data_IF_620008702724
#
_entry.id   IF_620008702724
#
_cell.length_a   1.000
_cell.length_b   1.000
_cell.length_c   1.000
_cell.angle_alpha   90.00
_cell.angle_beta   90.00
_cell.angle_gamma   90.00
#
_symmetry.space_group_name_H-M   'P 1'
#
loop_
_entity.id
_entity.type
_entity.pdbx_description
1 polymer ?
#
# COMPACT_ATOMS: atom_id res chain seq x y z
N UNK A 1 -0.06 25.92 -16.32
CA UNK A 1 1.42 25.33 -14.80
C UNK A 1 1.84 24.47 -14.93
N UNK A 2 3.25 24.07 -15.45
CA UNK A 2 3.72 22.89 -15.12
C UNK A 2 4.73 23.08 -13.58
N UNK A 3 3.95 21.91 -13.09
CA UNK A 3 4.27 21.91 -11.46
C UNK A 3 5.38 21.19 -11.45
N UNK A 4 6.47 22.06 -10.67
CA UNK A 4 8.06 21.04 -10.93
C UNK A 4 7.74 20.45 -9.70
N UNK A 5 8.60 18.96 -9.27
CA UNK A 5 8.02 18.49 -8.10
C UNK A 5 9.32 19.45 -7.19
N UNK A 6 8.64 19.34 -5.61
CA UNK A 6 9.63 20.22 -4.32
C UNK A 6 11.33 19.57 -4.53
N UNK A 7 11.36 18.11 -4.78
CA UNK A 7 12.50 17.51 -4.78
C UNK A 7 13.37 18.06 -5.72
N UNK A 8 13.05 18.34 -7.16
CA UNK A 8 13.61 18.95 -8.23
C UNK A 8 13.87 20.48 -7.97
N UNK A 9 13.34 21.01 -7.03
CA UNK A 9 13.44 23.15 -6.46
C UNK A 9 14.63 22.35 -5.55
N UNK A 10 14.60 21.89 -4.95
CA UNK A 10 15.89 21.69 -3.58
C UNK A 10 16.90 20.76 -4.25
N UNK A 11 17.08 20.33 -5.47
CA UNK A 11 18.11 19.91 -5.97
C UNK A 11 18.88 21.01 -7.26
N UNK A 12 17.88 21.67 -7.51
CA UNK A 12 18.42 22.45 -8.68
C UNK A 12 19.21 24.17 -7.98
N UNK A 13 18.01 24.01 -6.68
CA UNK A 13 18.45 25.87 -6.13
C UNK A 13 17.88 25.74 -4.72
N UNK A 14 19.10 25.06 -4.03
CA UNK A 14 19.14 25.06 -2.38
C UNK A 14 17.77 25.70 -1.50
N UNK A 15 18.35 27.17 -1.99
CA UNK A 15 17.92 28.30 -1.33
C UNK A 15 16.24 28.16 -1.30
N UNK A 16 15.71 27.66 -2.58
CA UNK A 16 14.06 28.57 -3.17
C UNK A 16 13.56 27.26 -2.75
N UNK A 17 13.55 25.98 -2.34
CA UNK A 17 12.77 25.23 -2.28
C UNK A 17 11.81 25.11 -0.86
N UNK A 18 11.88 26.29 0.30
CA UNK A 18 11.26 26.49 1.35
C UNK A 18 10.48 27.50 1.19
N UNK A 19 10.79 28.47 0.42
CA UNK A 19 10.11 30.06 0.04
C UNK A 19 8.79 29.23 -0.82
N UNK A 20 9.38 28.25 -1.99
CA UNK A 20 8.23 27.21 -2.55
C UNK A 20 6.99 26.60 -1.82
N UNK A 21 7.61 26.22 -0.82
CA UNK A 21 6.81 24.75 -0.12
C UNK A 21 6.12 26.09 0.31
N UNK A 22 6.35 26.85 1.07
CA UNK A 22 5.31 28.20 1.80
C UNK A 22 4.45 28.57 1.07
N UNK A 23 4.61 29.04 -0.57
CA UNK A 23 3.74 29.85 -1.35
C UNK A 23 3.02 28.25 -1.63
N UNK A 24 3.22 27.37 -1.72
CA UNK A 24 2.16 26.22 -2.44
C UNK A 24 1.40 25.40 -1.15
N UNK A 25 2.40 25.44 0.26
CA UNK A 25 1.24 25.50 1.25
C UNK A 25 0.13 26.68 1.63
N UNK A 26 0.56 27.68 1.36
CA UNK A 26 -0.54 28.79 1.78
C UNK A 26 -1.84 29.22 0.73
N UNK A 27 -1.70 27.86 -0.69
CA UNK A 27 -2.09 28.23 -1.84
C UNK A 27 -3.79 28.15 -1.31
N UNK A 28 -4.60 29.02 -1.78
CA UNK A 28 -6.41 28.33 -1.56
C UNK A 28 -6.64 27.28 -1.87
N UNK A 29 -5.95 26.27 -3.35
CA UNK A 29 -6.43 25.24 -3.39
C UNK A 29 -5.35 24.12 -2.60
N UNK A 30 -4.82 24.59 -1.76
CA UNK A 30 -4.06 23.51 -0.99
C UNK A 30 -4.89 23.09 -0.01
N UNK A 31 -4.55 21.63 -0.02
CA UNK A 31 -5.52 20.72 1.41
C UNK A 31 -4.51 20.06 2.02
N UNK A 32 -4.76 20.72 3.47
CA UNK A 32 -3.40 20.20 4.37
C UNK A 32 -4.13 18.79 5.04
N UNK A 33 -3.33 17.95 5.33
CA UNK A 33 -3.67 16.25 5.87
C UNK A 33 -3.02 16.74 7.18
N UNK A 34 -3.58 16.12 8.33
CA UNK A 34 -3.22 15.68 9.47
C UNK A 34 -1.99 14.99 9.89
N UNK A 35 -1.46 15.00 8.78
CA UNK A 35 -0.14 14.28 9.16
C UNK A 35 1.33 15.13 8.91
N UNK A 36 2.28 14.72 9.47
CA UNK A 36 3.29 15.72 9.96
C UNK A 36 4.71 14.92 9.38
N UNK A 37 5.48 15.16 8.88
CA UNK A 37 6.87 14.50 8.20
C UNK A 37 8.10 15.15 9.19
N UNK A 38 8.96 14.32 9.58
CA UNK A 38 10.23 14.70 10.21
C UNK A 38 11.25 14.04 9.22
N UNK A 39 12.25 14.76 9.26
CA UNK A 39 13.75 14.32 8.16
C UNK A 39 14.43 13.50 9.62
N UNK A 40 14.94 12.50 9.91
CA UNK A 40 15.94 11.47 10.57
C UNK A 40 17.19 12.85 11.01
N UNK A 41 17.23 13.23 12.07
CA UNK A 41 17.87 13.88 12.69
C UNK A 41 17.47 15.34 12.54
N UNK A 42 16.14 15.87 12.02
CA UNK A 42 16.16 16.75 12.26
C UNK A 42 15.32 17.70 13.03
N UNK A 43 15.46 18.89 13.41
CA UNK A 43 13.83 19.27 14.17
C UNK A 43 12.77 19.61 13.53
N UNK A 44 13.00 20.07 12.50
CA UNK A 44 12.01 20.86 11.44
C UNK A 44 11.31 19.69 11.23
N UNK A 45 9.56 19.82 11.47
CA UNK A 45 8.26 18.91 11.04
C UNK A 45 8.02 19.88 9.78
N UNK A 46 7.25 19.51 9.36
CA UNK A 46 6.81 19.67 7.87
C UNK A 46 5.04 19.26 7.59
N UNK A 47 3.89 19.48 7.88
CA UNK A 47 3.01 19.26 7.09
C UNK A 47 2.37 18.90 5.98
N UNK A 48 2.34 17.61 5.55
CA UNK A 48 1.65 17.30 4.32
C UNK A 48 0.20 18.10 3.61
N UNK A 49 1.00 17.95 2.60
CA UNK A 49 -0.40 19.00 1.71
C UNK A 49 -0.61 18.64 0.46
N UNK A 50 -1.48 18.50 -0.21
CA UNK A 50 -1.36 18.05 -1.94
C UNK A 50 -2.41 19.68 -2.53
N UNK A 51 -2.06 19.80 -3.65
CA UNK A 51 -2.92 21.20 -4.18
C UNK A 51 -3.78 20.37 -5.60
N UNK A 52 -5.05 20.65 -5.64
CA UNK A 52 -5.97 20.40 -6.56
C UNK A 52 -5.28 21.96 -7.84
N UNK A 53 -4.79 20.93 -9.04
CA UNK A 53 -4.10 21.17 -10.12
C UNK A 53 -5.26 20.82 -11.20
N UNK A 54 -5.23 21.46 -11.67
CA UNK A 54 -6.05 21.55 -13.21
C UNK A 54 -6.00 20.28 -13.50
N UNK A 55 -4.49 18.95 -13.62
CA UNK A 55 -4.08 17.77 -13.81
C UNK A 55 -4.97 16.98 -13.15
N UNK A 56 -4.93 17.09 -12.06
CA UNK A 56 -5.32 16.21 -10.64
C UNK A 56 -7.49 16.40 -11.24
N UNK A 57 -7.89 17.35 -11.16
CA UNK A 57 -8.80 17.49 -11.76
C UNK A 57 -9.77 16.68 -12.55
N UNK A 58 -8.86 16.85 -13.92
CA UNK A 58 -9.01 16.29 -15.16
C UNK A 58 -9.08 15.08 -14.93
N UNK A 59 -8.00 14.25 -14.14
CA UNK A 59 -7.37 12.85 -13.76
C UNK A 59 -8.92 12.38 -13.34
N UNK A 60 -9.40 12.85 -12.44
CA UNK A 60 -10.17 12.64 -11.65
C UNK A 60 -12.04 12.68 -12.00
N UNK A 61 -12.53 13.13 -13.25
CA UNK A 61 -13.26 13.51 -13.97
C UNK A 61 -12.95 12.17 -15.10
N UNK A 62 -11.98 11.95 -15.42
CA UNK A 62 -11.42 10.68 -16.37
C UNK A 62 -11.43 9.71 -15.49
N UNK A 63 -11.21 9.09 -14.48
CA UNK A 63 -11.45 8.19 -13.21
C UNK A 63 -12.84 7.94 -13.12
N UNK A 64 -13.63 9.06 -13.02
CA UNK A 64 -15.24 9.08 -13.01
C UNK A 64 -15.59 8.46 -13.99
N UNK A 65 -15.55 9.04 -14.99
CA UNK A 65 -16.11 8.47 -16.22
C UNK A 65 -16.00 7.21 -16.69
N UNK A 66 -14.48 6.82 -16.36
CA UNK A 66 -14.07 5.85 -17.25
C UNK A 66 -15.05 4.42 -15.77
N UNK A 67 -15.26 4.83 -14.72
CA UNK A 67 -15.89 4.26 -13.81
C UNK A 67 -17.53 3.89 -13.94
N UNK A 68 -18.14 4.73 -14.84
CA UNK A 68 -19.75 4.56 -15.02
C UNK A 68 -19.32 4.04 -16.34
N UNK A 69 -18.26 4.39 -16.80
CA UNK A 69 -18.73 3.07 -18.10
C UNK A 69 -18.35 1.39 -17.92
N UNK A 70 -17.55 1.70 -16.99
CA UNK A 70 -17.16 -0.17 -16.39
C UNK A 70 -18.62 -0.76 -15.46
N UNK A 71 -18.83 0.33 -14.94
CA UNK A 71 -20.30 0.05 -14.30
C UNK A 71 -21.58 -0.77 -15.28
N UNK A 72 -21.68 0.25 -16.21
CA UNK A 72 -22.63 0.07 -17.06
C UNK A 72 -22.18 -1.42 -17.95
N UNK A 73 -20.94 -1.63 -18.03
CA UNK A 73 -20.71 -2.73 -18.73
C UNK A 73 -20.75 -4.07 -18.07
N UNK A 74 -20.42 -3.87 -16.77
CA UNK A 74 -20.91 -4.70 -15.45
C UNK A 74 -21.97 -5.57 -15.43
N UNK A 75 -23.55 -4.53 -15.75
CA UNK A 75 -24.67 -4.67 -15.73
C UNK A 75 -25.21 -5.62 -16.93
N UNK A 76 -24.14 -5.79 -18.01
CA UNK A 76 -24.43 -6.52 -19.33
C UNK A 76 -23.92 -7.97 -19.08
N UNK A 77 -22.80 -8.31 -17.82
CA UNK A 77 -22.56 -9.50 -17.57
C UNK A 77 -23.54 -10.49 -17.21
N UNK A 78 -23.72 -11.55 -17.11
CA UNK A 78 -24.56 -12.79 -16.18
C UNK A 78 -23.37 -12.79 -15.26
N UNK A 79 -23.89 -12.97 -13.72
CA UNK A 79 -23.15 -13.22 -12.47
C UNK A 79 -22.08 -14.15 -12.75
N UNK A 80 -21.98 -15.31 -13.31
CA UNK A 80 -21.21 -16.29 -13.99
C UNK A 80 -19.67 -15.59 -14.59
N UNK A 81 -20.24 -14.44 -15.54
CA UNK A 81 -19.25 -13.97 -16.27
C UNK A 81 -18.36 -12.69 -15.14
N UNK A 82 -19.36 -12.13 -14.16
CA UNK A 82 -18.34 -11.31 -13.24
C UNK A 82 -17.63 -11.97 -12.61
N UNK A 83 -18.04 -12.55 -12.19
CA UNK A 83 -17.13 -13.95 -11.23
C UNK A 83 -15.75 -13.96 -11.77
N UNK A 84 -15.86 -15.15 -12.85
CA UNK A 84 -15.09 -15.10 -13.85
C UNK A 84 -14.12 -14.28 -13.84
N UNK A 85 -14.59 -12.93 -14.59
CA UNK A 85 -13.54 -11.97 -14.50
C UNK A 85 -12.84 -11.87 -13.63
N UNK A 86 -13.38 -11.36 -12.21
CA UNK A 86 -13.20 -10.87 -10.70
C UNK A 86 -11.88 -11.83 -10.81
N UNK A 87 -12.39 -13.15 -10.64
CA UNK A 87 -11.32 -14.51 -10.19
C UNK A 87 -9.97 -14.18 -11.25
N UNK A 88 -10.12 -13.69 -12.83
CA UNK A 88 -8.82 -13.38 -13.50
C UNK A 88 -8.04 -12.73 -13.12
N UNK A 89 -9.39 -11.17 -12.99
CA UNK A 89 -8.56 -10.17 -11.83
C UNK A 89 -7.20 -10.07 -11.14
N UNK A 90 -8.08 -11.08 -9.82
CA UNK A 90 -7.54 -11.60 -8.99
C UNK A 90 -6.26 -12.48 -9.19
N UNK A 91 -6.20 -13.35 -10.25
CA UNK A 91 -4.83 -13.73 -10.55
C UNK A 91 -3.75 -13.03 -10.92
N UNK A 92 -4.06 -11.92 -12.17
CA UNK A 92 -3.12 -11.17 -12.12
C UNK A 92 -2.65 -10.05 -11.02
N UNK A 93 -3.21 -9.73 -10.22
CA UNK A 93 -3.24 -8.60 -9.19
C UNK A 93 -2.23 -9.37 -8.27
N UNK A 94 -2.48 -10.54 -7.85
CA UNK A 94 -1.19 -11.56 -6.80
C UNK A 94 -0.42 -11.95 -7.17
N UNK A 95 -0.18 -12.31 -9.05
CA UNK A 95 0.76 -12.26 -9.25
C UNK A 95 2.05 -11.26 -9.88
N UNK A 96 1.53 -9.93 -9.89
CA UNK A 96 1.93 -8.99 -10.46
C UNK A 96 2.45 -8.16 -9.09
N UNK A 97 1.79 -8.40 -8.20
CA UNK A 97 1.90 -7.98 -6.62
C UNK A 97 2.97 -8.81 -6.29
N UNK A 98 3.15 -9.97 -6.09
CA UNK A 98 4.11 -11.16 -5.96
C UNK A 98 5.71 -10.52 -6.61
N UNK A 99 5.41 -10.26 -7.36
CA UNK A 99 6.73 -10.24 -8.39
C UNK A 99 7.00 -8.98 -8.47
N UNK A 100 6.50 -7.67 -8.26
CA UNK A 100 7.07 -6.58 -7.29
C UNK A 100 7.67 -6.77 -5.92
N UNK A 101 7.39 -7.77 -5.20
CA UNK A 101 7.82 -8.03 -3.77
C UNK A 101 8.75 -8.88 -4.08
N UNK A 102 9.34 -9.83 -5.55
CA UNK A 102 10.04 -10.64 -5.76
C UNK A 102 9.80 -12.03 -4.89
N UNK A 103 8.27 -11.90 -4.74
CA UNK A 103 7.85 -13.23 -4.70
C UNK A 103 7.48 -14.13 -5.93
N UNK A 104 8.29 -14.98 -6.32
CA UNK A 104 7.56 -16.28 -6.96
C UNK A 104 6.49 -16.78 -7.19
N UNK A 105 5.71 -16.74 -8.17
CA UNK A 105 4.19 -17.15 -7.64
C UNK A 105 3.96 -17.73 -9.43
N UNK A 106 3.52 -18.69 -9.60
CA UNK A 106 2.34 -19.09 -11.35
C UNK A 106 0.95 -18.65 -10.91
N UNK A 107 0.28 -18.45 -12.08
CA UNK A 107 -0.74 -18.64 -12.05
C UNK A 107 -1.27 -19.95 -11.96
N UNK A 108 -1.07 -21.17 -12.40
CA UNK A 108 -1.58 -21.99 -11.81
C UNK A 108 -1.67 -22.38 -10.01
N UNK A 109 -0.70 -21.79 -9.30
CA UNK A 109 -0.50 -21.92 -7.37
C UNK A 109 -1.57 -21.06 -7.40
N UNK A 110 -1.99 -19.80 -7.74
CA UNK A 110 -2.77 -18.70 -7.24
C UNK A 110 -3.64 -19.36 -7.50
N UNK A 111 -4.18 -19.98 -8.98
CA UNK A 111 -5.56 -20.42 -9.63
C UNK A 111 -6.06 -21.84 -8.28
N UNK A 112 -5.07 -22.63 -8.00
CA UNK A 112 -5.18 -23.67 -6.98
C UNK A 112 -5.53 -23.21 -5.67
N UNK A 113 -4.85 -22.10 -5.13
CA UNK A 113 -5.07 -21.69 -3.68
C UNK A 113 -7.02 -20.72 -3.81
N UNK A 114 -7.28 -20.61 -4.68
CA UNK A 114 -8.48 -19.70 -5.74
C UNK A 114 -9.55 -21.19 -5.22
N UNK A 115 -9.28 -22.20 -5.95
CA UNK A 115 -10.41 -23.17 -6.04
C UNK A 115 -10.23 -24.16 -4.20
N UNK A 116 -9.36 -24.07 -3.95
CA UNK A 116 -9.09 -24.87 -2.35
C UNK A 116 -9.67 -23.97 -1.58
N UNK A 117 -10.57 -22.75 -1.87
CA UNK A 117 -11.58 -22.00 -1.09
C UNK A 117 -12.89 -22.51 0.08
N UNK A 118 -12.92 -22.59 1.03
CA UNK A 118 -14.11 -23.07 1.64
C UNK A 118 -13.28 -23.39 3.77
N UNK A 119 -12.40 -24.02 3.65
CA UNK A 119 -11.18 -24.37 4.80
C UNK A 119 -9.84 -23.98 4.58
N UNK A 120 -9.50 -23.37 5.63
CA UNK A 120 -8.32 -22.92 6.27
C UNK A 120 -7.27 -24.03 5.60
N UNK A 121 -6.57 -24.18 4.99
CA UNK A 121 -5.45 -25.01 4.38
C UNK A 121 -3.94 -24.39 4.24
N UNK A 122 -2.68 -25.16 5.31
CA UNK A 122 -1.67 -24.39 5.86
C UNK A 122 -0.90 -25.04 4.59
N UNK A 123 -1.46 -26.04 3.99
CA UNK A 123 -0.61 -26.96 3.21
C UNK A 123 -0.50 -25.99 1.63
N UNK A 124 -1.43 -25.15 1.12
CA UNK A 124 -1.75 -24.47 -0.10
C UNK A 124 -1.37 -23.43 0.11
N UNK A 125 -0.22 -23.27 -0.57
CA UNK A 125 0.59 -21.97 -1.27
C UNK A 125 -0.15 -20.36 -1.64
N UNK A 126 0.19 -19.96 -0.78
CA UNK A 126 -1.05 -17.89 -1.22
C UNK A 126 -2.27 -18.31 -0.90
N UNK A 127 -2.51 -19.14 -0.20
CA UNK A 127 -4.26 -19.28 0.90
C UNK A 127 -4.46 -18.04 1.43
N UNK A 128 -3.35 -17.17 2.21
CA UNK A 128 -3.89 -16.22 3.08
C UNK A 128 -3.78 -15.19 2.14
N UNK A 129 -3.06 -14.82 1.16
CA UNK A 129 -3.59 -13.79 0.15
C UNK A 129 -4.64 -14.13 -0.59
N UNK A 130 -4.81 -15.11 -0.92
CA UNK A 130 -6.52 -15.32 -1.35
C UNK A 130 -7.51 -15.06 -1.06
N UNK A 131 -7.80 -15.40 0.53
CA UNK A 131 -8.11 -15.38 1.70
C UNK A 131 -8.14 -13.65 1.56
N UNK A 132 -7.38 -12.62 1.49
CA UNK A 132 -7.80 -11.53 1.72
C UNK A 132 -8.78 -10.91 0.68
N UNK A 133 -8.27 -11.31 -0.39
CA UNK A 133 -8.67 -11.00 -1.85
C UNK A 133 -10.12 -10.98 -1.73
N UNK A 134 -10.91 -12.37 -1.05
CA UNK A 134 -12.26 -12.52 -1.10
C UNK A 134 -12.55 -11.56 0.33
N UNK A 135 -11.84 -11.91 1.19
CA UNK A 135 -12.71 -10.86 2.21
C UNK A 135 -13.19 -9.29 1.59
N UNK A 136 -12.47 -8.69 0.77
CA UNK A 136 -12.30 -7.28 0.26
C UNK A 136 -13.40 -7.49 -1.13
N UNK A 137 -13.29 -8.83 -1.82
CA UNK A 137 -14.69 -8.53 -2.85
C UNK A 137 -15.92 -9.11 -1.91
N UNK A 138 -15.99 -9.88 -1.26
CA UNK A 138 -17.21 -9.78 -0.55
C UNK A 138 -17.37 -8.45 1.02
N UNK A 139 -17.04 -7.72 0.64
CA UNK A 139 -17.18 -6.26 1.43
C UNK A 139 -17.26 -6.64 2.95
N UNK A 140 -16.57 -7.77 3.58
CA UNK A 140 -15.96 -8.35 4.76
C UNK A 140 -15.46 -6.67 5.62
N UNK A 141 -15.53 -6.77 6.66
CA UNK A 141 -15.16 -5.56 7.52
C UNK A 141 -13.50 -5.59 8.05
N UNK A 142 -12.90 -5.21 7.29
CA UNK A 142 -11.35 -5.57 7.86
C UNK A 142 -11.14 -4.61 8.75
N UNK A 143 -10.86 -4.74 10.00
CA UNK A 143 -10.47 -3.99 11.04
C UNK A 143 -8.75 -3.49 11.03
N UNK A 144 -8.86 -2.06 11.19
CA UNK A 144 -7.41 -1.62 10.65
C UNK A 144 -7.54 -0.12 12.10
N UNK A 145 -7.67 -0.28 12.86
CA UNK A 145 -7.86 0.83 13.84
C UNK A 145 -7.02 0.64 15.17
N UNK A 146 -5.90 -0.06 15.26
CA UNK A 146 -5.39 -0.48 16.48
C UNK A 146 -3.84 -1.24 15.85
N UNK A 147 -2.95 -1.32 16.44
CA UNK A 147 -1.42 -2.34 16.33
C UNK A 147 -2.03 -3.17 15.93
N UNK A 148 -2.80 -4.03 17.15
CA UNK A 148 -3.59 -5.62 17.19
C UNK A 148 -3.80 -5.68 15.80
N UNK A 149 -4.55 -4.92 15.30
CA UNK A 149 -5.88 -5.26 13.83
C UNK A 149 -4.53 -5.45 13.07
N UNK A 150 -3.83 -4.45 12.81
CA UNK A 150 -2.69 -4.89 11.63
C UNK A 150 -1.77 -6.48 12.25
N UNK A 151 -1.58 -6.37 13.52
CA UNK A 151 -0.61 -7.63 13.18
C UNK A 151 -1.72 -8.85 13.25
N UNK A 152 -2.69 -8.81 13.61
CA UNK A 152 -3.80 -9.67 13.64
C UNK A 152 -4.02 -9.80 11.58
N UNK A 153 -3.99 -8.66 10.67
CA UNK A 153 -4.06 -9.12 9.37
C UNK A 153 -2.57 -9.47 8.76
N UNK A 154 -1.56 -9.18 9.31
CA UNK A 154 -0.54 -9.65 9.12
C UNK A 154 -0.39 -11.27 9.34
N UNK A 155 -0.50 -11.72 10.40
CA UNK A 155 -0.68 -13.16 11.08
C UNK A 155 -1.76 -14.30 9.85
N UNK A 156 -2.90 -13.58 9.76
CA UNK A 156 -3.97 -14.28 8.83
C UNK A 156 -3.37 -13.98 7.08
N UNK A 157 -3.11 -13.17 6.89
CA UNK A 157 -2.17 -13.26 5.32
C UNK A 157 -1.21 -13.47 5.13
N UNK A 158 -0.03 -13.76 5.48
CA UNK A 158 1.03 -13.69 5.69
C UNK A 158 2.03 -14.23 6.00
N UNK A 159 1.57 -14.52 7.52
CA UNK A 159 2.91 -15.14 8.32
C UNK A 159 3.13 -17.02 7.56
N UNK A 160 1.99 -17.40 7.13
CA UNK A 160 2.28 -18.80 6.99
C UNK A 160 3.16 -18.65 5.67
N UNK A 161 3.39 -17.63 4.74
CA UNK A 161 4.07 -17.77 3.88
C UNK A 161 5.58 -17.69 4.09
N UNK A 162 5.78 -16.62 4.95
CA UNK A 162 6.73 -16.54 5.84
C UNK A 162 7.72 -17.39 6.26
N UNK A 163 7.11 -18.48 7.33
CA UNK A 163 7.43 -19.29 7.98
C UNK A 163 7.73 -20.39 7.00
N UNK A 164 6.99 -20.38 5.79
CA UNK A 164 7.63 -21.25 4.70
C UNK A 164 8.80 -21.15 4.28
N UNK A 165 9.29 -19.47 4.02
CA UNK A 165 10.00 -18.89 2.76
C UNK A 165 11.37 -18.94 3.60
N UNK A 166 11.26 -18.09 4.93
CA UNK A 166 12.21 -17.13 5.57
C UNK A 166 11.93 -17.44 7.04
N UNK A 167 12.10 -18.05 8.33
CA UNK A 167 11.76 -17.67 9.60
C UNK A 167 12.43 -16.87 10.24
N UNK A 168 13.50 -16.02 9.55
CA UNK A 168 14.15 -14.94 10.29
C UNK A 168 13.53 -13.36 9.91
N UNK A 169 12.54 -13.92 9.61
CA UNK A 169 11.20 -12.54 8.96
C UNK A 169 9.96 -12.52 10.15
N UNK A 170 9.85 -13.70 10.58
CA UNK A 170 8.81 -13.58 11.52
C UNK A 170 8.91 -12.40 12.36
N UNK A 171 8.22 -11.48 12.87
CA UNK A 171 7.62 -10.70 14.56
C UNK A 171 8.27 -11.09 15.87
N UNK A 172 9.66 -10.95 16.32
CA UNK A 172 9.70 -11.52 17.20
C UNK A 172 9.35 -10.82 18.82
N UNK A 173 8.62 -9.55 18.22
CA UNK A 173 8.38 -8.57 19.64
C UNK A 173 6.82 -8.67 19.76
N UNK A 174 6.38 -8.19 20.38
CA UNK A 174 4.60 -8.52 20.98
C UNK A 174 3.82 -8.25 20.06
N UNK A 175 4.02 -7.31 19.46
CA UNK A 175 3.31 -6.66 18.32
C UNK A 175 4.03 -6.87 17.10
N UNK A 176 4.80 -5.91 16.89
CA UNK A 176 5.42 -6.40 15.62
C UNK A 176 7.38 -7.11 15.77
N UNK A 177 8.28 -6.26 16.32
CA UNK A 177 9.61 -6.55 16.18
C UNK A 177 10.80 -5.66 17.40
N UNK A 178 11.27 -6.70 18.26
CA UNK A 178 12.01 -6.37 19.01
C UNK A 178 13.11 -4.99 18.84
N UNK A 179 13.62 -5.00 17.51
CA UNK A 179 14.43 -4.28 17.47
C UNK A 179 14.14 -2.87 16.37
N UNK A 180 14.88 -2.10 16.10
CA UNK A 180 14.86 -1.03 15.14
C UNK A 180 14.84 -1.60 13.70
N UNK A 181 13.82 -0.58 12.66
CA UNK A 181 14.16 -1.20 11.21
C UNK A 181 14.45 0.35 10.69
N UNK A 182 15.74 0.03 10.01
CA UNK A 182 16.28 1.55 9.42
C UNK A 182 16.52 1.31 7.80
N UNK A 183 16.02 2.89 7.47
CA UNK A 183 15.82 2.61 5.71
C UNK A 183 17.39 3.30 5.73
N UNK A 184 18.22 3.09 4.68
CA UNK A 184 19.42 3.25 4.47
C UNK A 184 19.46 3.40 3.02
N UNK A 185 20.66 4.84 2.36
CA UNK A 185 21.12 5.16 1.21
C UNK A 185 22.00 4.23 0.58
N UNK A 186 22.23 3.92 -0.67
CA UNK A 186 23.09 3.21 -1.31
C UNK A 186 24.55 3.33 -0.56
N UNK A 187 24.56 4.59 0.02
CA UNK A 187 25.98 4.76 1.00
C UNK A 187 26.01 4.59 2.40
N UNK A 188 25.41 3.88 2.81
CA UNK A 188 25.12 2.78 3.75
C UNK A 188 24.28 3.98 5.32
N UNK A 189 23.77 5.32 4.79
CA UNK A 189 23.86 6.55 5.56
C UNK A 189 22.14 6.24 6.10
N UNK A 190 22.06 6.16 7.25
CA UNK A 190 20.41 5.63 7.74
C UNK A 190 19.60 7.52 7.62
N UNK A 191 19.11 7.49 6.68
CA UNK A 191 17.39 7.98 5.79
C UNK A 191 16.24 8.19 6.79
N UNK A 192 16.01 6.78 7.38
CA UNK A 192 14.52 7.14 7.95
C UNK A 192 15.26 5.96 9.21
N UNK A 193 14.43 6.07 10.31
CA UNK A 193 14.79 4.86 11.57
C UNK A 193 13.02 5.01 11.86
N UNK A 194 12.57 3.31 12.11
CA UNK A 194 11.26 2.99 12.28
C UNK A 194 11.07 3.41 13.78
N UNK A 195 9.91 3.23 14.41
CA UNK A 195 9.31 4.15 15.45
C UNK A 195 9.98 2.53 16.64
N UNK A 196 10.59 2.91 17.38
CA UNK A 196 11.42 1.93 18.60
C UNK A 196 11.23 2.63 20.30
N UNK A 197 10.92 1.49 20.98
CA UNK A 197 10.87 0.50 21.03
C UNK A 197 9.13 0.35 20.73
N UNK A 198 8.47 -0.48 20.79
CA UNK A 198 7.18 -0.72 20.22
C UNK A 198 6.09 -0.10 21.08
N UNK A 199 6.30 -0.10 22.57
CA UNK A 199 5.59 0.86 23.26
C UNK A 199 5.51 2.32 22.90
N UNK A 200 5.78 2.67 22.19
CA UNK A 200 5.95 4.40 21.65
C UNK A 200 5.22 4.37 19.95
N UNK A 201 4.59 2.94 20.09
CA UNK A 201 3.50 2.78 18.52
C UNK A 201 2.18 3.07 19.55
#
# INVERSE_FOLDING_TARGET
MTYIPLYEIYYKQNNEWFPEYQKRFNNLFAKHLDITIKEFNREKEFQLFYCHTEYIVTLQNKIMFDFLRLQKLFNLLPDAGIDQFLKSCMIEEIQSTNEIEGVRSTRQEIREAIFAQGKYNPDVRLWGIVNKYNKIINDENIKLKTCEDIRNLYDDFILDEIKRNNTSDIPDGNIFRKNSVDIVSGTQKTIHRGVYPESKL
#
